data_IF_623131233757
#
_entry.id   IF_623131233757
#
_cell.length_a   1.000
_cell.length_b   1.000
_cell.length_c   1.000
_cell.angle_alpha   90.00
_cell.angle_beta   90.00
_cell.angle_gamma   90.00
#
_symmetry.space_group_name_H-M   'P 1'
#
loop_
_entity.id
_entity.type
_entity.pdbx_description
1 polymer ?
#
# COMPACT_ATOMS: atom_id res chain seq x y z
N UNK A 1 21.82 -6.53 -50.76
CA UNK A 1 20.79 -6.03 -50.36
C UNK A 1 20.21 -7.63 -50.09
N UNK A 2 20.23 -7.79 -48.76
CA UNK A 2 19.62 -8.81 -47.98
C UNK A 2 18.67 -8.30 -46.44
N UNK A 3 17.58 -8.24 -46.34
CA UNK A 3 16.59 -7.97 -45.34
C UNK A 3 16.79 -8.42 -44.08
N UNK A 4 16.72 -6.90 -43.45
CA UNK A 4 16.67 -7.26 -41.85
C UNK A 4 15.32 -7.60 -41.28
N UNK A 5 14.58 -8.38 -40.85
CA UNK A 5 13.62 -8.39 -40.32
C UNK A 5 13.03 -9.74 -39.70
N UNK A 6 13.31 -9.80 -38.99
CA UNK A 6 12.54 -10.45 -38.23
C UNK A 6 12.49 -9.98 -36.41
N UNK A 7 11.25 -9.49 -35.71
CA UNK A 7 11.40 -8.95 -34.39
C UNK A 7 10.64 -10.28 -34.33
N UNK A 8 11.54 -11.39 -33.00
CA UNK A 8 10.59 -11.82 -32.61
C UNK A 8 10.01 -11.36 -31.64
N UNK A 9 8.54 -11.38 -31.82
CA UNK A 9 7.18 -11.43 -31.02
C UNK A 9 7.78 -12.81 -29.44
N UNK A 10 7.88 -12.75 -28.73
CA UNK A 10 7.61 -13.34 -27.18
C UNK A 10 6.67 -13.18 -27.38
N UNK A 11 5.36 -13.99 -27.74
CA UNK A 11 3.59 -14.09 -26.85
C UNK A 11 3.75 -15.43 -26.15
N UNK A 12 3.75 -15.40 -25.20
CA UNK A 12 3.36 -16.39 -24.18
C UNK A 12 1.93 -16.25 -23.90
N UNK A 13 1.32 -17.48 -24.98
CA UNK A 13 -0.07 -17.49 -24.60
C UNK A 13 -0.67 -18.30 -23.11
N UNK A 14 -0.39 -17.24 -22.07
CA UNK A 14 -1.16 -18.32 -20.79
C UNK A 14 -2.71 -17.92 -21.10
N UNK A 15 -2.88 -19.26 -21.57
CA UNK A 15 -4.48 -19.32 -21.39
C UNK A 15 -5.14 -19.84 -20.32
N UNK A 16 -5.41 -18.90 -19.13
CA UNK A 16 -6.48 -19.23 -18.40
C UNK A 16 -8.13 -19.67 -19.02
N UNK A 17 -8.15 -21.04 -18.57
CA UNK A 17 -9.39 -21.44 -18.80
C UNK A 17 -10.64 -20.99 -17.77
N UNK A 18 -11.30 -19.87 -18.08
CA UNK A 18 -12.22 -19.28 -17.13
C UNK A 18 -13.64 -20.30 -16.64
N UNK A 19 -13.49 -20.25 -15.24
CA UNK A 19 -15.30 -19.80 -14.88
C UNK A 19 -14.61 -19.85 -12.93
N UNK A 20 -15.02 -18.98 -12.51
CA UNK A 20 -15.10 -17.75 -11.42
C UNK A 20 -13.62 -16.78 -11.16
N UNK A 21 -13.07 -16.23 -11.88
CA UNK A 21 -12.26 -15.50 -12.11
C UNK A 21 -12.93 -13.77 -12.34
N UNK A 22 -12.67 -13.07 -11.10
CA UNK A 22 -12.70 -11.53 -11.27
C UNK A 22 -12.10 -10.57 -12.40
N UNK A 23 -13.03 -9.78 -12.82
CA UNK A 23 -12.28 -9.61 -14.33
C UNK A 23 -10.77 -8.29 -13.63
N UNK A 24 -10.08 -8.48 -12.53
CA UNK A 24 -9.04 -8.03 -11.43
C UNK A 24 -8.47 -8.81 -10.66
N UNK A 25 -7.19 -8.87 -11.11
CA UNK A 25 -6.13 -9.93 -10.31
C UNK A 25 -5.15 -8.90 -9.58
N UNK A 26 -4.83 -8.76 -8.21
CA UNK A 26 -4.07 -7.83 -7.61
C UNK A 26 -2.53 -9.04 -7.30
N UNK A 27 -1.62 -8.96 -7.63
CA UNK A 27 -0.53 -9.69 -7.73
C UNK A 27 0.21 -9.07 -6.53
N UNK A 28 0.78 -9.04 -5.36
CA UNK A 28 1.28 -8.88 -4.04
C UNK A 28 2.76 -9.66 -3.28
N UNK A 29 3.38 -9.15 -2.44
CA UNK A 29 3.54 -9.88 -1.62
C UNK A 29 3.19 -9.83 -0.07
N UNK A 30 3.95 -10.93 0.45
CA UNK A 30 3.47 -10.97 1.82
C UNK A 30 2.88 -10.19 2.45
N UNK A 31 1.64 -10.57 2.89
CA UNK A 31 0.85 -9.68 3.87
C UNK A 31 1.20 -8.96 5.13
N UNK A 32 2.33 -9.66 6.01
CA UNK A 32 3.23 -9.26 7.09
C UNK A 32 4.03 -8.11 6.97
N UNK A 33 4.75 -8.63 5.25
CA UNK A 33 6.34 -7.45 5.35
C UNK A 33 6.08 -6.65 4.16
N UNK A 34 5.02 -6.51 3.48
CA UNK A 34 4.78 -5.85 2.05
C UNK A 34 4.05 -4.59 2.11
N UNK A 35 4.48 -3.30 2.41
CA UNK A 35 3.76 -2.22 2.75
C UNK A 35 3.09 -1.67 1.50
N UNK A 36 3.64 -1.60 0.40
CA UNK A 36 3.08 -1.42 -0.70
C UNK A 36 2.09 -2.28 -1.23
N UNK A 37 2.05 -3.47 -0.96
CA UNK A 37 0.76 -4.07 -1.06
C UNK A 37 -0.26 -4.09 -0.69
N UNK A 38 0.15 -3.81 0.72
CA UNK A 38 -1.05 -3.21 1.67
C UNK A 38 -2.38 -1.79 1.05
N UNK A 39 -1.34 -1.26 0.86
CA UNK A 39 -1.90 0.04 0.23
C UNK A 39 -2.70 0.09 -1.05
N UNK A 40 -2.09 -0.84 -1.94
CA UNK A 40 -3.16 -1.28 -3.27
C UNK A 40 -4.18 -1.90 -2.75
N UNK A 41 -4.34 -3.12 -1.69
CA UNK A 41 -5.12 -4.01 -1.55
C UNK A 41 -6.23 -3.34 -0.53
N UNK A 42 -5.70 -2.15 0.57
CA UNK A 42 -6.66 -1.64 0.76
C UNK A 42 -7.40 -0.68 0.05
N UNK A 43 -6.72 -0.04 -0.91
CA UNK A 43 -7.68 0.83 -2.06
C UNK A 43 -8.65 0.07 -2.46
N UNK A 44 -8.07 -0.94 -3.22
CA UNK A 44 -9.20 -2.32 -3.59
C UNK A 44 -10.61 -1.86 -3.04
N UNK A 45 -10.29 -2.38 -1.38
CA UNK A 45 -11.50 -3.30 -0.84
C UNK A 45 -12.26 -1.97 -0.76
N UNK A 46 -11.13 -0.98 -0.58
CA UNK A 46 -12.62 0.33 0.17
C UNK A 46 -13.30 0.87 -1.71
N UNK A 47 -12.77 0.54 -2.58
CA UNK A 47 -13.30 1.08 -3.83
C UNK A 47 -14.03 -0.22 -4.27
N UNK A 48 -14.84 -1.46 -3.35
CA UNK A 48 -15.48 -2.15 -3.38
C UNK A 48 -15.32 -3.33 -4.83
N UNK A 49 -14.15 -3.32 -4.93
CA UNK A 49 -13.45 -4.43 -6.56
C UNK A 49 -13.54 -5.40 -5.46
N UNK A 50 -14.07 -6.74 -6.55
CA UNK A 50 -13.68 -7.52 -6.04
C UNK A 50 -12.69 -8.43 -7.46
N UNK A 51 -11.60 -8.84 -6.87
CA UNK A 51 -10.21 -9.35 -7.25
C UNK A 51 -9.37 -10.48 -6.58
N UNK A 52 -9.12 -10.95 -7.14
CA UNK A 52 -8.30 -12.37 -7.13
C UNK A 52 -6.32 -12.03 -6.57
N UNK A 53 -6.41 -12.47 -5.32
CA UNK A 53 -5.24 -12.18 -5.15
C UNK A 53 -4.17 -13.51 -5.31
N UNK A 54 -3.01 -13.05 -5.89
CA UNK A 54 -1.64 -13.96 -6.10
C UNK A 54 -0.33 -12.85 -4.97
N UNK A 55 -0.52 -14.12 -4.08
CA UNK A 55 0.67 -13.90 -3.21
C UNK A 55 1.98 -14.61 -3.38
N UNK A 56 3.12 -13.98 -3.66
CA UNK A 56 4.21 -14.12 -3.95
C UNK A 56 5.14 -14.28 -2.71
N UNK A 57 5.93 -14.69 -2.13
CA UNK A 57 6.76 -15.19 -0.90
C UNK A 57 8.29 -14.11 -1.36
N UNK A 58 8.44 -13.01 -0.55
CA UNK A 58 9.46 -11.96 -0.80
C UNK A 58 10.65 -12.74 0.01
N UNK A 59 11.92 -11.65 -0.66
CA UNK A 59 13.05 -12.19 0.39
C UNK A 59 13.49 -13.71 -0.23
N UNK A 60 12.76 -14.62 -0.95
CA UNK A 60 13.62 -15.92 -1.23
C UNK A 60 14.03 -15.84 -2.50
N UNK A 61 14.75 -17.25 -2.98
CA UNK A 61 15.65 -16.78 -4.19
C UNK A 61 15.10 -16.88 -5.25
N UNK A 62 13.59 -17.32 -5.41
CA UNK A 62 13.08 -16.88 -6.97
C UNK A 62 12.12 -15.78 -6.78
N UNK A 63 11.90 -15.24 -5.80
CA UNK A 63 11.27 -13.85 -5.76
C UNK A 63 11.14 -13.40 -7.07
N UNK A 64 12.03 -12.86 -7.28
CA UNK A 64 12.20 -11.60 -8.65
C UNK A 64 11.45 -12.64 -10.11
N UNK A 65 11.92 -13.99 -9.77
CA UNK A 65 11.82 -14.95 -11.22
C UNK A 65 10.07 -14.68 -11.24
N UNK A 66 9.37 -15.01 -10.27
CA UNK A 66 7.85 -15.74 -10.29
C UNK A 66 7.29 -14.12 -10.57
N UNK A 67 7.89 -12.91 -9.60
CA UNK A 67 7.30 -11.48 -10.22
C UNK A 67 7.18 -11.21 -11.80
N UNK A 68 8.34 -11.63 -12.43
CA UNK A 68 8.48 -11.30 -13.61
C UNK A 68 8.10 -12.34 -14.97
N UNK A 69 6.86 -13.26 -14.76
CA UNK A 69 5.87 -13.74 -14.47
C UNK A 69 4.64 -13.32 -14.93
N UNK A 70 4.58 -11.82 -14.25
CA UNK A 70 3.53 -11.07 -14.37
C UNK A 70 3.71 -9.60 -15.25
N UNK A 71 4.46 -9.15 -14.59
CA UNK A 71 5.34 -7.53 -15.21
C UNK A 71 6.95 -7.95 -15.16
N UNK A 72 7.24 -6.98 -15.69
CA UNK A 72 8.83 -7.05 -16.17
C UNK A 72 9.53 -6.28 -15.22
N UNK A 73 9.41 -5.39 -14.68
CA UNK A 73 10.05 -4.75 -13.51
C UNK A 73 10.20 -5.55 -11.99
N UNK A 74 9.78 -6.61 -12.31
CA UNK A 74 10.25 -7.24 -10.69
C UNK A 74 9.72 -6.86 -9.90
N UNK A 75 8.61 -6.47 -9.54
CA UNK A 75 8.19 -5.50 -8.18
C UNK A 75 6.56 -5.95 -8.24
N UNK A 76 6.49 -5.90 -6.72
CA UNK A 76 4.99 -6.05 -6.43
C UNK A 76 4.77 -4.80 -5.63
N UNK A 77 3.09 -3.96 -5.96
CA UNK A 77 2.20 -4.85 -6.17
C UNK A 77 2.29 -4.44 -7.54
N UNK A 78 1.04 -5.51 -8.31
CA UNK A 78 0.51 -5.00 -9.91
C UNK A 78 -0.42 -5.03 -9.90
N UNK A 79 -1.50 -4.47 -10.68
CA UNK A 79 -3.23 -4.73 -10.60
C UNK A 79 -3.11 -5.11 -12.32
N UNK A 80 -3.75 -6.39 -12.46
CA UNK A 80 -4.25 -6.34 -13.75
C UNK A 80 -5.56 -6.41 -13.66
N UNK A 81 -6.41 -5.84 -14.88
CA UNK A 81 -7.57 -5.86 -14.96
C UNK A 81 -7.92 -5.74 -17.00
N UNK A 82 -8.20 -7.30 -17.08
CA UNK A 82 -8.08 -8.07 -18.58
C UNK A 82 -6.69 -7.82 -19.02
N UNK A 83 -6.86 -7.07 -20.39
CA UNK A 83 -5.71 -7.03 -20.92
C UNK A 83 -4.52 -5.49 -20.14
N UNK A 84 -4.86 -4.54 -19.40
CA UNK A 84 -4.39 -3.64 -18.73
C UNK A 84 -3.82 -4.06 -17.72
N UNK A 85 -2.74 -3.76 -17.59
CA UNK A 85 -1.49 -4.33 -16.18
C UNK A 85 -0.97 -2.90 -15.96
N UNK A 86 -1.48 -2.41 -14.75
CA UNK A 86 -0.49 -1.50 -13.72
C UNK A 86 0.38 -1.78 -12.67
N UNK A 87 1.31 -1.33 -12.04
CA UNK A 87 2.41 -1.13 -11.26
C UNK A 87 3.01 0.27 -10.92
N UNK A 88 3.00 0.20 -9.67
CA UNK A 88 3.48 1.59 -8.65
C UNK A 88 2.38 1.50 -8.14
N UNK A 89 2.33 1.06 -6.59
CA UNK A 89 0.77 0.82 -5.65
C UNK A 89 -0.04 2.61 -5.73
N UNK A 90 0.64 3.90 -5.94
CA UNK A 90 0.12 5.11 -5.94
C UNK A 90 -0.30 4.94 -7.39
N UNK A 91 0.00 4.66 -8.81
CA UNK A 91 -0.66 4.30 -9.66
C UNK A 91 -1.60 3.19 -9.75
N UNK A 92 -1.59 2.14 -9.35
CA UNK A 92 -2.89 1.35 -8.96
C UNK A 92 -3.55 1.80 -8.17
N UNK A 93 -4.01 3.14 -6.85
CA UNK A 93 -4.57 3.66 -6.45
C UNK A 93 -5.45 4.67 -7.55
N UNK A 94 -4.62 5.54 -8.36
CA UNK A 94 -5.44 6.09 -9.17
C UNK A 94 -6.03 5.61 -10.08
N UNK A 95 -5.86 4.63 -10.43
CA UNK A 95 -6.64 3.87 -11.38
C UNK A 95 -7.94 2.97 -10.87
N UNK A 96 -7.85 2.72 -9.59
CA UNK A 96 -8.95 2.50 -8.87
C UNK A 96 -9.88 3.26 -8.57
N UNK A 97 -9.30 4.34 -7.97
CA UNK A 97 -10.21 5.96 -8.16
C UNK A 97 -11.07 5.94 -9.25
N UNK A 98 -10.42 5.87 -10.60
CA UNK A 98 -10.61 6.52 -11.81
C UNK A 98 -12.01 5.28 -12.45
N UNK A 99 -11.66 3.86 -11.98
CA UNK A 99 -12.60 3.32 -12.48
C UNK A 99 -13.77 3.14 -11.26
N UNK A 100 -13.86 3.11 -10.33
CA UNK A 100 -14.87 3.75 -9.05
C UNK A 100 -14.87 4.97 -8.73
N UNK A 101 -15.74 5.76 -9.21
CA UNK A 101 -16.16 6.94 -9.28
C UNK A 101 -17.13 7.42 -8.11
N UNK A 102 -17.53 6.43 -7.56
CA UNK A 102 -19.03 6.80 -6.69
C UNK A 102 -18.34 6.35 -5.64
N UNK A 103 -17.19 5.65 -5.58
CA UNK A 103 -16.34 5.94 -4.38
C UNK A 103 -15.92 6.73 -3.35
N UNK A 104 -15.46 7.88 -4.22
CA UNK A 104 -14.82 9.29 -3.84
C UNK A 104 -13.56 8.72 -3.06
N UNK A 105 -12.90 8.69 -3.81
CA UNK A 105 -11.36 7.76 -3.34
C UNK A 105 -10.19 9.02 -2.86
N UNK A 106 -10.78 10.08 -3.42
CA UNK A 106 -10.01 11.64 -3.29
C UNK A 106 -10.80 12.23 -2.73
N UNK A 107 -10.35 13.54 -1.87
CA UNK A 107 -11.22 14.57 -1.33
C UNK A 107 -12.08 15.33 -2.33
N UNK A 108 -13.46 15.38 -2.19
CA UNK A 108 -14.54 16.09 -3.55
C UNK A 108 -13.51 17.82 -3.58
N UNK A 109 -13.06 18.46 -3.01
CA UNK A 109 -12.37 19.62 -2.77
C UNK A 109 -11.21 19.79 -3.38
N UNK A 110 -11.14 20.33 -4.74
CA UNK A 110 -10.13 20.73 -5.45
C UNK A 110 -8.94 20.98 -4.96
N UNK A 111 -8.77 21.90 -3.62
CA UNK A 111 -7.88 21.66 -2.71
C UNK A 111 -7.17 21.01 -2.06
N UNK A 112 -7.98 20.11 -1.52
CA UNK A 112 -7.89 18.79 -0.76
C UNK A 112 -7.47 17.54 -1.23
N UNK A 113 -8.21 17.78 -2.65
CA UNK A 113 -7.37 16.60 -3.74
C UNK A 113 -5.97 16.85 -3.87
N UNK A 114 -5.50 18.48 -4.21
CA UNK A 114 -4.42 18.37 -4.76
C UNK A 114 -3.64 18.47 -3.54
N UNK A 115 -3.66 18.56 -2.72
CA UNK A 115 -2.55 18.43 -1.64
C UNK A 115 -2.77 16.77 -1.23
N UNK A 116 -3.57 16.20 -0.87
CA UNK A 116 -3.88 14.76 -0.73
C UNK A 116 -2.88 13.80 -2.18
N UNK A 117 -3.02 14.01 -2.87
CA UNK A 117 -2.33 13.69 -4.21
C UNK A 117 -0.45 13.97 -4.30
N UNK A 118 -0.58 15.53 -3.22
CA UNK A 118 1.19 15.60 -2.98
C UNK A 118 1.52 14.82 -1.88
N UNK A 119 1.00 14.55 -0.98
CA UNK A 119 1.29 13.95 0.17
C UNK A 119 1.33 12.61 0.27
N UNK A 120 0.30 11.99 -0.86
CA UNK A 120 0.85 10.58 -1.44
C UNK A 120 1.78 10.17 -1.93
N UNK A 121 2.36 11.70 -3.02
CA UNK A 121 3.77 11.61 -3.57
C UNK A 121 4.79 11.16 -2.55
N UNK A 122 4.75 12.14 -1.83
CA UNK A 122 5.82 12.48 -0.70
C UNK A 122 6.00 11.19 0.04
N UNK A 123 4.96 10.69 0.33
CA UNK A 123 4.71 8.85 1.28
C UNK A 123 5.76 8.14 0.23
N UNK A 124 5.08 7.83 -1.01
CA UNK A 124 5.77 6.78 -2.05
C UNK A 124 7.24 7.01 -2.15
N UNK A 125 7.56 8.53 -2.67
CA UNK A 125 9.17 8.55 -2.70
C UNK A 125 10.07 9.03 -1.56
N UNK A 126 9.52 9.50 -0.10
CA UNK A 126 9.98 9.80 0.99
C UNK A 126 10.20 8.62 2.62
N UNK A 127 10.16 8.87 2.78
CA UNK A 127 10.51 8.00 4.42
C UNK A 127 11.20 7.08 4.48
N UNK A 128 12.58 7.18 3.57
CA UNK A 128 13.51 5.75 3.50
C UNK A 128 14.30 5.65 4.44
N UNK A 129 14.56 6.45 5.49
CA UNK A 129 15.10 5.87 7.05
C UNK A 129 13.95 5.26 7.57
N UNK A 130 12.67 5.65 8.10
CA UNK A 130 11.88 4.87 8.58
C UNK A 130 11.35 3.69 7.88
N UNK A 131 11.15 3.77 6.69
CA UNK A 131 11.14 1.63 6.14
C UNK A 131 12.49 1.02 6.10
N UNK A 132 13.53 1.64 6.21
CA UNK A 132 14.81 1.00 6.10
C UNK A 132 14.75 0.45 7.90
N UNK A 133 14.71 1.58 8.91
CA UNK A 133 14.74 0.86 10.16
C UNK A 133 13.90 0.61 11.15
N UNK A 134 12.12 0.80 10.63
CA UNK A 134 10.81 -0.01 10.85
C UNK A 134 10.37 -0.71 10.02
N UNK A 135 11.03 -1.81 8.99
CA UNK A 135 10.22 -1.99 8.09
C UNK A 135 9.03 -2.83 8.53
N UNK A 136 8.04 -2.92 8.05
CA UNK A 136 6.52 -3.34 7.89
C UNK A 136 6.53 -4.96 8.54
N UNK A 137 6.20 -4.99 9.66
CA UNK A 137 5.88 -6.46 10.01
C UNK A 137 4.61 -6.04 11.21
N UNK A 138 3.53 -6.89 10.68
CA UNK A 138 2.11 -7.06 11.16
C UNK A 138 1.84 -7.57 12.67
N UNK A 139 2.34 -8.47 12.81
CA UNK A 139 2.61 -9.70 13.74
C UNK A 139 3.74 -9.21 14.65
N UNK A 140 4.41 -8.65 14.57
CA UNK A 140 5.65 -7.90 15.28
C UNK A 140 5.12 -7.09 15.93
N UNK A 141 6.13 -6.88 17.18
CA UNK A 141 6.30 -6.27 18.43
C UNK A 141 7.27 -5.85 18.93
N UNK A 142 7.35 -4.76 18.54
CA UNK A 142 9.48 -4.62 18.90
C UNK A 142 9.63 -2.88 19.06
N UNK A 143 8.98 -2.67 20.96
CA UNK A 143 9.04 -1.12 21.16
C UNK A 143 10.39 -1.30 21.22
N UNK A 144 11.22 -0.30 20.87
CA UNK A 144 12.45 0.34 20.57
C UNK A 144 12.50 1.99 20.91
N UNK A 145 13.47 2.37 21.54
CA UNK A 145 13.97 3.88 21.46
C UNK A 145 14.18 4.44 20.09
N UNK A 146 13.31 4.78 19.42
CA UNK A 146 13.78 5.57 18.18
C UNK A 146 15.13 6.45 18.20
N UNK A 147 16.67 6.07 18.19
CA UNK A 147 18.04 6.11 18.39
C UNK A 147 18.47 7.21 17.21
N UNK A 148 17.69 6.48 16.26
CA UNK A 148 18.38 7.36 14.77
C UNK A 148 17.69 8.94 14.60
N UNK A 149 18.52 9.79 14.47
CA UNK A 149 18.05 11.44 13.82
C UNK A 149 16.95 11.48 13.26
N UNK A 150 17.36 11.02 11.81
CA UNK A 150 16.63 10.56 10.78
C UNK A 150 15.77 9.62 10.84
N UNK A 151 15.20 8.97 11.18
CA UNK A 151 14.24 8.49 11.43
C UNK A 151 12.92 8.99 12.15
N UNK A 152 14.01 9.55 13.54
CA UNK A 152 12.56 10.72 14.16
C UNK A 152 12.48 11.75 13.70
N UNK A 153 13.16 12.52 12.74
CA UNK A 153 12.58 13.48 11.61
C UNK A 153 12.10 13.12 10.78
N UNK A 154 11.70 11.57 10.22
CA UNK A 154 10.55 11.47 9.34
C UNK A 154 9.45 11.16 10.19
N UNK A 155 9.27 10.28 11.23
CA UNK A 155 8.35 10.22 12.13
C UNK A 155 7.68 11.94 12.38
N UNK A 156 8.69 12.80 12.87
CA UNK A 156 8.46 14.23 13.42
C UNK A 156 7.29 14.30 11.72
N UNK A 157 7.93 14.44 10.86
CA UNK A 157 7.34 14.76 9.26
C UNK A 157 6.05 14.32 9.27
N UNK A 158 5.91 12.90 9.54
CA UNK A 158 4.46 12.12 9.50
C UNK A 158 3.00 12.60 10.36
N UNK A 159 3.82 12.65 11.93
CA UNK A 159 2.80 13.43 12.36
C UNK A 159 2.27 14.99 12.30
N UNK A 160 3.22 16.02 12.16
CA UNK A 160 3.10 17.06 11.36
C UNK A 160 1.50 16.92 10.29
N UNK A 161 2.36 15.50 8.95
CA UNK A 161 1.62 15.58 8.17
C UNK A 161 0.36 15.50 8.85
N UNK A 162 -0.26 14.58 9.83
CA UNK A 162 -1.32 13.95 9.86
C UNK A 162 -2.11 14.90 11.03
N UNK A 163 -1.76 16.08 11.92
CA UNK A 163 -2.11 16.75 12.71
C UNK A 163 -2.62 18.06 11.57
N UNK A 164 -1.91 18.35 10.35
CA UNK A 164 -2.00 19.35 9.57
C UNK A 164 -3.36 19.10 8.68
N UNK A 165 -3.38 17.87 8.03
CA UNK A 165 -4.56 17.72 7.41
C UNK A 165 -5.63 17.40 8.01
N UNK A 166 -5.37 16.62 9.68
CA UNK A 166 -6.95 16.74 10.48
C UNK A 166 -7.47 18.32 10.72
N UNK A 167 -6.50 18.83 11.12
CA UNK A 167 -6.89 20.56 11.16
C UNK A 167 -7.35 21.21 10.06
N UNK A 168 -6.90 21.18 9.37
CA UNK A 168 -7.18 22.14 8.24
C UNK A 168 -8.63 21.60 7.15
N UNK A 169 -8.35 20.23 7.43
CA UNK A 169 -9.12 19.57 6.07
C UNK A 169 -10.19 18.44 6.57
N UNK A 170 -9.53 17.85 7.93
CA UNK A 170 -11.06 16.61 8.85
C UNK A 170 -11.77 16.90 9.76
N UNK A 171 -11.22 18.07 10.46
CA UNK A 171 -12.00 18.71 11.38
C UNK A 171 -13.84 18.88 11.18
N UNK A 172 -13.49 19.86 10.14
CA UNK A 172 -15.11 19.95 9.52
C UNK A 172 -15.65 20.02 8.79
N UNK A 173 -15.04 18.35 8.25
CA UNK A 173 -15.64 17.85 7.51
C UNK A 173 -16.38 16.05 8.01
N UNK A 174 -16.28 16.03 9.39
CA UNK A 174 -16.44 14.71 10.69
C UNK A 174 -15.34 13.80 10.04
N UNK A 175 -15.75 12.53 10.91
CA UNK A 175 -14.77 11.18 10.68
C UNK A 175 -13.82 11.28 10.94
N UNK A 176 -12.77 10.56 11.03
CA UNK A 176 -11.70 9.88 11.93
C UNK A 176 -10.32 10.15 10.99
N UNK A 177 -10.43 9.97 9.46
CA UNK A 177 -9.65 10.01 8.62
C UNK A 177 -9.23 11.58 8.56
N UNK A 178 -7.43 11.60 7.72
CA UNK A 178 -6.82 13.19 7.23
C UNK A 178 -7.92 13.61 6.49
N UNK A 179 -8.40 13.91 6.05
CA UNK A 179 -9.70 14.54 5.02
C UNK A 179 -11.11 14.17 5.46
N UNK A 180 -11.65 13.87 6.51
CA UNK A 180 -12.79 13.32 6.86
C UNK A 180 -13.03 11.95 7.01
N UNK A 181 -13.54 12.00 5.37
CA UNK A 181 -13.67 10.49 4.80
C UNK A 181 -12.19 9.73 5.04
N UNK A 182 -12.71 8.00 4.60
CA UNK A 182 -11.06 7.52 4.10
C UNK A 182 -10.87 7.85 2.21
N UNK A 183 -9.68 7.94 2.05
CA UNK A 183 -9.28 8.28 1.19
C UNK A 183 -8.04 7.71 0.41
N UNK A 184 -7.24 7.73 -0.46
CA UNK A 184 -6.12 7.43 -1.01
C UNK A 184 -4.83 7.57 -0.14
N UNK A 185 -4.94 8.43 0.65
CA UNK A 185 -4.08 9.00 1.22
C UNK A 185 -3.85 8.21 2.86
N UNK A 186 -5.00 8.10 3.34
CA UNK A 186 -4.99 7.19 4.56
C UNK A 186 -4.24 5.72 3.60
N UNK A 187 -4.60 5.05 3.04
CA UNK A 187 -4.49 3.85 2.37
C UNK A 187 -2.79 3.90 2.21
N UNK A 188 -2.14 5.41 1.69
CA UNK A 188 -0.77 5.18 2.02
C UNK A 188 -0.32 5.34 2.89
N UNK A 189 -0.55 5.82 3.98
CA UNK A 189 -0.49 5.94 5.18
C UNK A 189 -0.82 4.71 5.90
N UNK A 190 -1.38 3.88 5.30
CA UNK A 190 -1.58 2.24 6.51
C UNK A 190 -0.54 1.84 6.79
N UNK A 191 0.30 1.16 6.07
CA UNK A 191 1.54 0.86 6.20
C UNK A 191 2.33 1.42 7.47
N UNK A 192 2.60 2.60 7.23
CA UNK A 192 3.67 3.47 8.54
C UNK A 192 2.67 3.29 9.94
N UNK A 193 1.31 3.50 9.99
CA UNK A 193 -0.01 3.39 10.84
C UNK A 193 1.02 1.98 11.88
N UNK A 194 0.94 1.13 10.57
CA UNK A 194 1.17 -0.65 11.16
C UNK A 194 2.85 -0.53 11.36
N UNK A 195 3.48 -0.01 11.60
CA UNK A 195 5.46 0.37 11.76
C UNK A 195 4.97 1.01 13.54
N UNK A 196 3.72 2.11 12.99
CA UNK A 196 3.96 3.05 14.39
C UNK A 196 4.07 2.24 15.06
N UNK A 197 2.56 1.27 15.01
CA UNK A 197 2.13 0.50 15.88
C UNK A 197 2.89 -0.47 16.38
N UNK A 198 3.82 -1.44 15.18
CA UNK A 198 4.67 -2.56 15.71
C UNK A 198 6.00 -1.71 16.20
N UNK A 199 6.88 -0.85 16.62
CA UNK A 199 7.90 0.02 16.98
C UNK A 199 7.50 0.77 18.10
N UNK A 200 5.84 0.72 18.21
CA UNK A 200 5.44 1.64 19.73
C UNK A 200 5.79 2.64 20.27
N UNK A 201 5.64 3.89 18.52
CA UNK A 201 6.13 5.28 18.27
C UNK A 201 5.37 5.27 19.55
N UNK A 202 6.08 6.77 19.90
CA UNK A 202 4.99 7.59 21.11
C UNK A 202 4.52 8.48 20.31
N UNK A 203 3.27 8.62 20.44
CA UNK A 203 2.23 9.81 19.40
C UNK A 203 1.50 10.78 20.42
N UNK A 204 1.11 12.29 20.29
CA UNK A 204 0.14 12.38 20.90
C UNK A 204 -1.07 12.15 20.39
N UNK A 205 -2.66 12.62 21.22
CA UNK A 205 -3.56 11.97 21.08
C UNK A 205 -4.21 12.18 19.90
N UNK A 206 -4.09 13.19 19.04
CA UNK A 206 -5.06 13.58 17.75
C UNK A 206 -4.36 12.56 16.76
N UNK A 207 -2.63 12.04 16.85
CA UNK A 207 -2.29 11.09 16.15
C UNK A 207 -2.66 10.04 16.53
N UNK A 208 -2.34 9.42 17.65
CA UNK A 208 -2.96 8.18 18.55
C UNK A 208 -4.68 7.75 17.71
N UNK A 209 -5.41 8.80 17.73
CA UNK A 209 -6.57 8.49 17.10
C UNK A 209 -7.03 8.55 15.51
N UNK A 210 -5.94 8.69 14.85
CA UNK A 210 -6.06 8.16 13.47
C UNK A 210 -5.15 7.23 13.44
N UNK A 211 -4.75 6.63 13.96
CA UNK A 211 -3.42 5.43 14.07
C UNK A 211 -4.70 4.52 14.11
N UNK A 212 -5.70 4.57 15.70
CA UNK A 212 -6.31 3.63 15.89
C UNK A 212 -7.49 3.58 15.01
N UNK A 213 -8.62 4.98 13.89
CA UNK A 213 -9.46 4.64 12.96
C UNK A 213 -8.75 4.25 12.25
N UNK A 214 -7.70 3.73 11.58
CA UNK A 214 -7.21 3.21 10.61
C UNK A 214 -7.04 1.73 10.70
N UNK A 215 -6.47 1.51 12.25
CA UNK A 215 -6.49 0.13 12.37
C UNK A 215 -7.74 -0.83 12.90
N UNK A 216 -8.85 -0.04 12.95
CA UNK A 216 -10.09 -0.18 13.24
C UNK A 216 -10.73 -0.38 11.90
N UNK A 217 -10.50 -0.43 11.03
CA UNK A 217 -10.94 -0.74 9.60
C UNK A 217 -10.97 -2.39 9.38
N UNK A 218 -12.11 -2.76 9.05
CA UNK A 218 -12.97 -3.62 8.63
C UNK A 218 -11.56 -4.85 7.77
N UNK A 219 -10.89 -3.73 6.53
CA UNK A 219 -10.20 -4.32 6.34
C UNK A 219 -8.91 -4.42 6.26
N UNK A 220 -8.33 -3.41 7.48
CA UNK A 220 -7.01 -3.62 8.37
C UNK A 220 -6.89 -5.23 9.18
N UNK A 221 -8.23 -5.08 9.71
CA UNK A 221 -8.41 -6.34 10.57
C UNK A 221 -8.31 -7.63 9.78
N UNK A 222 -8.91 -8.02 8.58
CA UNK A 222 -8.87 -8.60 7.28
C UNK A 222 -7.71 -8.94 7.33
N UNK A 223 -6.61 -8.22 7.05
CA UNK A 223 -5.17 -7.99 6.03
C UNK A 223 -4.51 -8.50 7.50
N UNK A 224 -4.60 -8.33 8.38
CA UNK A 224 -4.12 -8.22 9.96
C UNK A 224 -3.83 -9.91 10.40
N UNK A 225 -5.46 -10.56 10.35
CA UNK A 225 -5.18 -11.64 10.28
C UNK A 225 -5.10 -12.45 9.64
N UNK A 226 -5.48 -12.26 8.31
CA UNK A 226 -4.02 -12.72 6.50
C UNK A 226 -2.72 -12.69 7.30
N UNK A 227 -2.42 -11.92 7.85
CA UNK A 227 -0.63 -11.69 8.07
C UNK A 227 -0.14 -12.74 9.02
N UNK A 228 -1.28 -13.20 9.74
CA UNK A 228 -1.04 -14.01 11.11
C UNK A 228 -1.05 -15.30 10.52
N UNK A 229 -2.23 -15.63 9.97
CA UNK A 229 -2.04 -16.59 9.11
C UNK A 229 -0.91 -17.32 8.66
N UNK A 230 -0.09 -16.40 8.06
CA UNK A 230 0.80 -16.45 6.55
C UNK A 230 2.23 -17.74 7.14
N UNK A 231 2.41 -18.38 6.60
CA UNK A 231 3.85 -19.39 7.44
C UNK A 231 4.68 -18.92 6.77
N UNK A 232 5.42 -17.55 6.14
CA UNK A 232 6.26 -17.25 5.22
C UNK A 232 7.13 -16.44 6.68
N UNK A 233 8.04 -16.50 6.46
CA UNK A 233 9.12 -15.68 7.38
C UNK A 233 10.20 -15.37 6.99
N UNK A 234 10.21 -13.90 7.39
CA UNK A 234 11.68 -13.37 6.54
C UNK A 234 12.47 -13.09 7.96
N UNK A 235 13.42 -13.97 8.16
CA UNK A 235 14.46 -13.69 9.25
C UNK A 235 15.13 -12.50 9.29
N UNK A 236 15.76 -11.68 8.71
CA UNK A 236 16.05 -10.49 8.45
C UNK A 236 15.12 -9.05 9.46
N UNK A 237 13.88 -9.28 9.21
CA UNK A 237 12.68 -8.50 9.36
C UNK A 237 11.94 -9.16 11.09
N UNK A 238 12.28 -10.12 11.31
CA UNK A 238 11.87 -10.99 12.80
C UNK A 238 13.15 -10.14 13.57
N UNK A 239 12.83 -9.18 14.29
CA UNK A 239 13.73 -8.91 15.95
C UNK A 239 13.65 -9.23 16.83
#
# INVERSE_FOLDING_TARGET
MRSLSQQAQIGIPVTFRSTDMHDFTLIMGNKNYSPWSLTAWLTAKTAGIDFDEIVIPLNVVNTRQEILRYWYNGKVPILKHGEITIWESISICEYLAEVSPKQNLWPASKRGRAVARSLSAEVHAGFKSLREQMPMNVRGSFPSELRNPLVQEEVNRVTAIWRRCRERFGKDLGGPFLFGSFSILDAMFAPIVTQFKTYSVDLGPLERDYLDAILSLPWMDMWSKAAHDEPMIIDELER
#
